data_IF_930262651226
#
_entry.id   IF_930262651226
#
_cell.length_a   1.000
_cell.length_b   1.000
_cell.length_c   1.000
_cell.angle_alpha   90.00
_cell.angle_beta   90.00
_cell.angle_gamma   90.00
#
_symmetry.space_group_name_H-M   'P 1'
#
loop_
_entity.id
_entity.type
_entity.pdbx_description
1 polymer ?
#
# COMPACT_ATOMS: atom_id res chain seq x y z
N UNK A 1 -19.01 13.96 -17.19
CA UNK A 1 -18.30 12.81 -16.62
C UNK A 1 -17.80 12.35 -17.29
N UNK A 2 -16.36 11.82 -17.06
CA UNK A 2 -16.11 10.96 -18.37
C UNK A 2 -16.95 9.41 -17.80
N UNK A 3 -17.38 8.55 -18.59
CA UNK A 3 -18.05 7.35 -18.60
C UNK A 3 -17.14 6.57 -18.05
N UNK A 4 -17.36 6.18 -17.02
CA UNK A 4 -16.71 4.60 -16.31
C UNK A 4 -16.59 3.74 -17.20
N UNK A 5 -15.36 3.17 -17.81
CA UNK A 5 -15.42 1.54 -18.77
C UNK A 5 -15.49 0.31 -18.12
N UNK A 6 -16.02 0.40 -17.16
CA UNK A 6 -16.45 -0.72 -16.37
C UNK A 6 -17.91 -0.77 -16.30
N UNK A 7 -18.43 -2.34 -16.89
CA UNK A 7 -20.06 -2.59 -16.25
C UNK A 7 -20.26 -2.53 -14.72
N UNK A 8 -20.83 -2.18 -14.11
CA UNK A 8 -21.43 -2.18 -12.74
C UNK A 8 -22.41 -3.11 -12.47
N UNK A 9 -22.41 -4.00 -11.14
CA UNK A 9 -23.15 -4.48 -10.78
C UNK A 9 -24.70 -4.09 -11.11
N UNK A 10 -26.02 -4.74 -10.89
CA UNK A 10 -26.92 -4.51 -11.29
C UNK A 10 -27.36 -3.68 -9.60
N UNK A 11 -28.05 -2.76 -9.95
CA UNK A 11 -28.65 -2.01 -8.11
C UNK A 11 -29.18 -3.29 -6.99
N UNK A 12 -28.24 -3.14 -5.82
CA UNK A 12 -28.72 -4.07 -5.18
C UNK A 12 -29.85 -3.49 -4.14
N UNK A 13 -30.26 -4.75 -3.48
CA UNK A 13 -31.87 -3.75 -2.54
C UNK A 13 -31.42 -2.73 -1.52
N UNK A 14 -30.06 -2.32 -1.13
CA UNK A 14 -29.79 -1.77 0.06
C UNK A 14 -29.27 0.00 0.13
N UNK A 15 -28.63 -0.18 -1.55
CA UNK A 15 -28.53 1.00 -2.16
C UNK A 15 -30.16 1.65 -2.63
N UNK A 16 -30.81 0.91 -3.40
CA UNK A 16 -32.28 0.86 -3.84
C UNK A 16 -33.20 1.68 -2.51
N UNK A 17 -33.11 1.24 -1.40
CA UNK A 17 -33.95 1.60 -0.57
C UNK A 17 -33.26 2.99 0.08
N UNK A 18 -31.88 3.26 0.16
CA UNK A 18 -30.86 4.60 0.25
C UNK A 18 -31.87 5.45 0.44
N UNK A 19 -32.13 6.66 1.10
CA UNK A 19 -32.53 7.58 0.30
C UNK A 19 -31.46 9.00 -0.39
N UNK A 20 -30.37 8.28 -0.69
CA UNK A 20 -29.37 9.18 -1.90
C UNK A 20 -30.37 9.35 -3.01
N UNK A 21 -30.01 10.72 -3.67
CA UNK A 21 -30.36 10.93 -5.49
C UNK A 21 -29.93 9.66 -5.76
N UNK A 22 -30.82 9.23 -7.61
CA UNK A 22 -30.30 8.49 -8.42
C UNK A 22 -29.05 8.82 -8.80
N UNK A 23 -28.53 10.05 -8.97
CA UNK A 23 -26.89 10.19 -9.61
C UNK A 23 -26.14 9.68 -8.33
N UNK A 24 -26.50 9.73 -7.22
CA UNK A 24 -25.79 9.45 -5.76
C UNK A 24 -25.55 7.91 -6.29
N UNK A 25 -26.40 7.12 -6.52
CA UNK A 25 -26.75 5.90 -6.40
C UNK A 25 -25.59 5.17 -7.21
N UNK A 26 -26.01 6.14 -9.04
CA UNK A 26 -24.88 5.39 -10.11
C UNK A 26 -23.58 5.46 -9.88
N UNK A 27 -23.08 7.03 -9.05
CA UNK A 27 -21.51 6.85 -8.93
C UNK A 27 -21.34 5.95 -7.67
N UNK A 28 -22.03 5.46 -6.52
CA UNK A 28 -21.52 4.31 -6.12
C UNK A 28 -21.70 2.94 -6.62
N UNK A 29 -22.06 2.57 -7.78
CA UNK A 29 -22.64 1.39 -8.42
C UNK A 29 -21.36 1.31 -9.45
N UNK A 30 -20.54 2.74 -10.09
CA UNK A 30 -19.71 2.65 -10.66
C UNK A 30 -18.33 2.70 -10.32
N UNK A 31 -18.25 3.13 -8.80
CA UNK A 31 -16.76 2.92 -8.06
C UNK A 31 -16.86 1.59 -7.68
N UNK A 32 -17.98 1.00 -7.53
CA UNK A 32 -17.85 -0.50 -6.85
C UNK A 32 -17.23 -1.77 -7.95
N UNK A 33 -17.58 -0.86 -9.22
CA UNK A 33 -17.14 -1.43 -10.59
C UNK A 33 -15.75 -1.23 -10.81
N UNK A 34 -15.14 0.19 -10.34
CA UNK A 34 -13.59 0.48 -10.73
C UNK A 34 -12.90 -0.08 -9.50
N UNK A 35 -13.23 -0.06 -8.16
CA UNK A 35 -13.14 -0.82 -6.78
C UNK A 35 -12.39 -2.36 -7.15
N UNK A 36 -13.59 -3.06 -8.07
CA UNK A 36 -13.96 -4.36 -8.29
C UNK A 36 -12.04 -4.45 -9.14
N UNK A 37 -11.71 -3.46 -9.95
CA UNK A 37 -10.66 -3.78 -11.28
C UNK A 37 -9.21 -3.09 -10.23
N UNK A 38 -9.32 -2.78 -9.56
CA UNK A 38 -8.35 -1.98 -8.94
C UNK A 38 -8.00 -2.79 -7.84
N UNK A 39 -8.47 -3.99 -7.17
CA UNK A 39 -8.62 -4.81 -6.25
C UNK A 39 -8.06 -5.64 -6.95
N UNK A 40 -8.86 -6.42 -7.86
CA UNK A 40 -8.10 -7.50 -8.70
C UNK A 40 -6.65 -6.79 -9.33
N UNK A 41 -6.06 -5.88 -9.70
CA UNK A 41 -4.86 -5.46 -9.96
C UNK A 41 -3.77 -5.66 -9.15
N UNK A 42 -4.30 -5.51 -8.06
CA UNK A 42 -3.71 -5.47 -6.51
C UNK A 42 -3.35 -6.95 -6.38
N UNK A 43 -4.61 -7.87 -6.63
CA UNK A 43 -3.92 -9.21 -6.17
C UNK A 43 -3.19 -10.14 -6.83
N UNK A 44 -2.81 -9.30 -8.39
CA UNK A 44 -2.28 -10.26 -9.08
C UNK A 44 -0.48 -9.76 -9.29
N UNK A 45 -0.60 -8.65 -8.18
CA UNK A 45 0.57 -8.45 -7.99
C UNK A 45 1.49 -7.45 -9.23
N UNK A 46 0.38 -7.02 -10.33
CA UNK A 46 0.88 -6.19 -11.21
C UNK A 46 1.27 -4.89 -11.06
N UNK A 47 1.03 -4.33 -10.11
CA UNK A 47 1.83 -3.14 -9.30
C UNK A 47 3.30 -3.49 -9.22
N UNK A 48 3.30 -4.16 -8.19
CA UNK A 48 4.41 -4.56 -7.67
C UNK A 48 5.89 -5.12 -8.57
N UNK A 49 4.84 -6.05 -9.77
CA UNK A 49 5.49 -6.70 -10.65
C UNK A 49 6.25 -6.04 -11.70
N UNK A 50 5.44 -4.58 -11.97
CA UNK A 50 6.12 -3.28 -12.68
C UNK A 50 6.96 -2.90 -11.98
N UNK A 51 6.58 -2.27 -11.20
CA UNK A 51 7.93 -1.70 -10.17
C UNK A 51 9.01 -2.67 -10.37
N UNK A 52 9.29 -3.49 -9.94
CA UNK A 52 10.14 -4.55 -9.87
C UNK A 52 10.77 -4.51 -11.48
N UNK A 53 10.38 -4.85 -12.42
CA UNK A 53 11.07 -4.97 -13.83
C UNK A 53 11.29 -4.06 -14.37
N UNK A 54 11.39 -2.44 -14.12
CA UNK A 54 11.39 -1.64 -14.50
C UNK A 54 12.62 -1.04 -13.30
N UNK A 55 13.43 -2.12 -12.16
CA UNK A 55 14.04 -2.14 -11.34
C UNK A 55 15.81 -2.86 -11.93
N UNK A 56 16.88 -2.81 -11.73
CA UNK A 56 17.72 -4.20 -11.66
C UNK A 56 18.37 -4.08 -10.27
N UNK A 57 16.64 -4.19 -9.40
CA UNK A 57 16.92 -5.15 -8.13
C UNK A 57 15.93 -6.72 -8.49
N UNK A 58 17.05 -7.35 -8.67
CA UNK A 58 17.23 -8.84 -8.47
C UNK A 58 16.42 -9.51 -7.06
N UNK A 59 15.41 -8.91 -7.05
CA UNK A 59 14.31 -9.65 -6.01
C UNK A 59 12.94 -10.39 -6.63
N UNK A 60 13.13 -11.28 -6.07
CA UNK A 60 11.56 -11.94 -5.78
C UNK A 60 10.45 -11.08 -5.09
N UNK A 61 9.26 -11.25 -6.02
CA UNK A 61 7.90 -9.97 -5.27
C UNK A 61 8.26 -10.14 -3.60
N UNK A 62 8.14 -11.54 -2.90
CA UNK A 62 7.76 -11.45 -1.59
C UNK A 62 9.24 -10.87 -0.55
N UNK A 63 9.80 -10.85 -0.96
CA UNK A 63 10.96 -10.16 -0.96
C UNK A 63 11.33 -8.58 -0.92
N UNK A 64 10.51 -8.15 -1.80
CA UNK A 64 10.54 -6.76 -2.46
C UNK A 64 9.74 -6.55 -1.35
N UNK A 65 8.24 -6.77 -1.38
CA UNK A 65 7.36 -6.80 -0.27
C UNK A 65 7.51 -6.92 1.25
N UNK A 66 8.41 -7.40 1.36
CA UNK A 66 9.42 -8.00 3.04
C UNK A 66 9.93 -6.35 2.89
N UNK A 67 10.81 -6.11 2.15
CA UNK A 67 12.02 -4.72 2.52
C UNK A 67 11.21 -3.57 2.04
N UNK A 68 9.91 -2.97 1.48
CA UNK A 68 8.98 -2.41 1.44
C UNK A 68 7.93 -2.42 2.60
N UNK A 69 7.80 -3.49 3.38
CA UNK A 69 7.36 -3.68 4.80
C UNK A 69 8.25 -2.52 5.89
N UNK A 70 9.72 -3.44 5.96
CA UNK A 70 11.03 -3.17 6.64
C UNK A 70 10.74 -1.33 6.84
N UNK A 71 10.73 -0.76 5.57
CA UNK A 71 11.08 0.91 5.21
C UNK A 71 9.25 1.30 5.57
N UNK A 72 8.12 0.77 5.45
CA UNK A 72 7.15 1.65 6.09
C UNK A 72 6.95 1.59 7.56
N UNK A 73 7.49 0.46 8.60
CA UNK A 73 7.60 0.08 9.86
C UNK A 73 8.94 1.17 10.23
N UNK A 74 9.70 1.46 9.71
CA UNK A 74 10.88 2.47 9.91
C UNK A 74 10.63 3.42 10.11
N UNK A 75 9.06 3.97 8.57
CA UNK A 75 9.75 5.53 8.89
C UNK A 75 8.09 5.95 9.23
N UNK A 76 7.22 5.10 9.71
CA UNK A 76 5.75 4.63 10.25
C UNK A 76 4.79 5.38 9.01
N UNK A 77 5.12 4.78 7.62
CA UNK A 77 4.37 5.13 6.87
C UNK A 77 2.90 4.41 6.77
N UNK A 78 1.61 4.99 7.18
CA UNK A 78 0.19 4.33 7.26
C UNK A 78 -0.09 4.18 8.73
N UNK A 79 1.01 4.74 9.56
CA UNK A 79 0.60 3.77 11.16
C UNK A 79 0.86 5.48 11.75
N UNK A 80 0.72 5.64 12.83
CA UNK A 80 0.79 6.53 14.48
C UNK A 80 1.81 7.11 14.27
N UNK A 81 3.07 6.02 14.41
CA UNK A 81 4.19 6.74 14.32
C UNK A 81 5.35 5.32 13.86
N UNK A 82 6.49 6.40 13.33
CA UNK A 82 7.73 5.02 13.14
C UNK A 82 7.75 4.12 14.69
N UNK A 83 8.26 2.95 14.17
CA UNK A 83 8.61 2.00 14.95
C UNK A 83 10.26 1.09 15.01
N UNK A 84 10.42 0.22 15.49
CA UNK A 84 11.51 -0.68 14.95
C UNK A 84 11.01 -1.62 14.59
N UNK A 85 11.45 -2.05 12.64
CA UNK A 85 11.19 -3.38 12.46
C UNK A 85 11.51 -4.97 12.95
N UNK A 86 10.32 -5.43 13.78
CA UNK A 86 10.39 -6.89 14.17
C UNK A 86 9.71 -7.62 13.17
N UNK A 87 10.33 -9.33 13.33
CA UNK A 87 9.40 -10.41 12.74
C UNK A 87 7.99 -10.02 13.16
N UNK A 88 7.41 -10.06 13.75
CA UNK A 88 6.33 -9.98 14.20
C UNK A 88 5.72 -8.79 13.43
N UNK A 89 6.39 -7.51 13.45
CA UNK A 89 5.76 -6.47 12.75
C UNK A 89 5.85 -6.70 11.13
N UNK A 90 6.60 -7.11 10.52
CA UNK A 90 6.65 -7.50 9.51
C UNK A 90 5.65 -8.73 8.72
N UNK A 91 5.22 -9.54 9.68
CA UNK A 91 4.26 -10.38 9.70
C UNK A 91 2.83 -9.96 9.28
N UNK A 92 2.95 -8.90 10.63
CA UNK A 92 1.79 -7.94 10.57
C UNK A 92 1.29 -7.10 9.78
N UNK A 93 2.39 -6.23 9.01
CA UNK A 93 2.53 -5.27 7.67
C UNK A 93 2.13 -6.20 6.78
N UNK A 94 2.79 -7.44 6.18
CA UNK A 94 2.56 -8.15 5.44
C UNK A 94 0.98 -9.00 5.29
N UNK A 95 0.37 -8.90 6.35
CA UNK A 95 -0.46 -9.95 6.26
C UNK A 95 -0.21 -11.14 6.13
N UNK A 96 0.82 -12.13 6.59
CA UNK A 96 0.99 -13.34 6.44
C UNK A 96 1.37 -13.90 7.63
N UNK A 97 1.84 -15.27 7.68
CA UNK A 97 2.11 -16.31 9.18
C UNK A 97 3.36 -15.58 9.08
N UNK A 98 3.92 -15.47 11.15
CA UNK A 98 4.96 -15.53 11.31
C UNK A 98 6.13 -16.57 10.66
N UNK A 99 6.12 -17.46 10.57
CA UNK A 99 6.54 -18.53 9.92
C UNK A 99 7.70 -18.07 8.82
N UNK A 100 6.60 -17.94 7.52
CA UNK A 100 6.87 -16.73 6.70
C UNK A 100 7.48 -15.67 6.39
N UNK A 101 7.13 -14.58 7.36
CA UNK A 101 8.03 -13.64 7.59
C UNK A 101 9.19 -13.68 8.05
N UNK A 102 9.78 -14.54 9.25
CA UNK A 102 10.67 -14.89 9.65
C UNK A 102 11.74 -15.11 8.48
N UNK A 103 11.07 -16.90 7.53
CA UNK A 103 12.12 -17.30 6.03
C UNK A 103 12.30 -15.72 5.07
N UNK A 104 11.28 -14.57 4.52
CA UNK A 104 11.58 -13.44 4.47
C UNK A 104 12.58 -12.86 4.90
N UNK A 105 12.38 -12.40 5.93
CA UNK A 105 13.91 -11.91 7.08
C UNK A 105 14.74 -12.14 6.85
N UNK A 106 15.01 -13.76 6.89
CA UNK A 106 16.30 -14.80 6.47
C UNK A 106 16.83 -14.36 5.52
N UNK A 107 15.85 -14.43 4.51
CA UNK A 107 16.74 -14.22 3.06
C UNK A 107 17.04 -12.78 3.01
N UNK A 108 16.30 -11.96 3.10
CA UNK A 108 16.50 -10.51 2.97
C UNK A 108 17.53 -10.28 3.80
N UNK A 109 18.33 -10.77 5.32
CA UNK A 109 19.40 -10.54 5.66
C UNK A 109 20.63 -10.79 4.86
N UNK A 110 20.57 -12.43 4.60
CA UNK A 110 21.60 -13.07 3.41
C UNK A 110 21.86 -12.48 2.33
N UNK A 111 21.02 -11.91 1.58
CA UNK A 111 21.12 -11.01 0.11
C UNK A 111 21.07 -9.68 0.60
N UNK A 112 21.93 -9.22 2.41
CA UNK A 112 22.34 -7.78 2.68
C UNK A 112 21.67 -6.67 2.76
N UNK A 113 20.00 -6.94 2.76
CA UNK A 113 19.26 -5.51 2.61
C UNK A 113 18.93 -5.23 3.87
N UNK A 114 18.94 -6.38 4.65
CA UNK A 114 18.72 -5.57 6.18
C UNK A 114 19.43 -6.71 7.06
N UNK A 115 19.91 -6.26 7.85
CA UNK A 115 21.02 -6.63 9.00
C UNK A 115 20.39 -6.88 10.22
N UNK A 116 20.63 -8.10 11.19
CA UNK A 116 19.42 -8.24 12.56
C UNK A 116 20.39 -7.17 13.62
N UNK A 117 19.67 -6.68 14.26
CA UNK A 117 20.58 -6.26 15.65
C UNK A 117 19.42 -6.24 16.87
N UNK A 118 20.37 -5.84 18.19
CA UNK A 118 18.87 -5.78 19.62
C UNK A 118 18.66 -4.78 19.50
N UNK A 119 16.95 -4.90 20.10
CA UNK A 119 16.29 -3.57 20.21
C UNK A 119 17.06 -2.38 21.30
N UNK A 120 16.69 -1.57 20.71
CA UNK A 120 17.25 -0.25 21.86
C UNK A 120 16.44 -0.19 22.93
N UNK A 121 15.63 -0.39 23.68
CA UNK A 121 14.38 -0.69 24.38
C UNK A 121 14.84 -2.28 25.39
N UNK A 122 14.93 -3.42 24.68
CA UNK A 122 15.17 -4.39 25.16
C UNK A 122 15.90 -5.57 24.35
N UNK A 123 17.27 -5.82 24.59
CA UNK A 123 18.63 -6.18 24.28
C UNK A 123 17.98 -8.00 23.85
N UNK A 124 16.98 -8.40 24.29
CA UNK A 124 16.23 -9.61 23.78
C UNK A 124 15.21 -9.72 22.84
N UNK A 125 14.94 -8.60 22.42
CA UNK A 125 13.98 -7.98 21.34
C UNK A 125 15.21 -8.18 19.94
N UNK A 126 14.59 -8.79 19.34
CA UNK A 126 15.51 -8.69 17.71
C UNK A 126 14.74 -8.17 16.96
N UNK A 127 15.48 -7.02 16.27
CA UNK A 127 15.09 -5.86 15.58
C UNK A 127 15.54 -5.97 13.47
N UNK A 128 15.24 -5.49 12.47
CA UNK A 128 15.90 -5.56 11.24
C UNK A 128 15.93 -4.01 10.92
N UNK A 129 17.17 -3.63 10.87
CA UNK A 129 17.78 -2.34 10.46
C UNK A 129 18.30 -2.80 8.62
N UNK A 130 17.80 -1.77 8.06
CA UNK A 130 18.16 -1.42 6.83
C UNK A 130 19.60 -1.08 6.66
N UNK A 131 20.26 -1.75 5.69
CA UNK A 131 21.57 -1.88 5.43
C UNK A 131 21.43 -0.36 4.16
N UNK A 132 22.73 0.11 3.83
CA UNK A 132 23.13 1.15 2.79
C UNK A 132 22.27 0.28 1.35
N UNK A 133 22.76 -0.96 1.20
CA UNK A 133 22.02 -1.63 0.33
C UNK A 133 20.03 -1.34 -0.03
N UNK A 134 19.85 -1.84 1.33
CA UNK A 134 18.61 -1.88 1.92
C UNK A 134 17.34 -0.49 1.29
N UNK A 135 18.02 0.66 2.02
CA UNK A 135 18.04 1.87 1.61
C UNK A 135 18.49 2.45 0.11
N UNK A 136 19.24 2.07 -0.41
CA UNK A 136 19.15 2.02 -2.29
C UNK A 136 18.01 1.72 -2.76
N UNK A 137 18.29 0.64 -2.39
CA UNK A 137 17.19 -0.18 -3.30
C UNK A 137 16.02 0.41 -3.30
N UNK A 138 15.40 1.21 -1.35
CA UNK A 138 14.15 1.81 -1.55
C UNK A 138 13.96 2.93 -2.28
N UNK A 139 14.92 4.16 -2.47
CA UNK A 139 15.15 4.87 -2.54
C UNK A 139 14.84 4.47 -4.60
N UNK A 140 15.36 3.99 -5.04
CA UNK A 140 14.96 4.02 -6.37
C UNK A 140 13.57 3.36 -6.46
N UNK A 141 12.96 2.24 -5.71
CA UNK A 141 11.76 2.77 -5.68
C UNK A 141 10.58 3.79 -5.81
N UNK A 142 11.37 4.08 -4.55
CA UNK A 142 10.34 5.42 -4.01
C UNK A 142 10.55 6.54 -5.32
N UNK A 143 11.54 6.94 -5.96
CA UNK A 143 11.05 7.53 -6.73
C UNK A 143 10.20 7.27 -8.28
N UNK A 144 11.35 5.99 -8.53
CA UNK A 144 9.87 5.20 -9.64
C UNK A 144 8.89 4.72 -9.31
N UNK A 145 8.08 5.04 -8.30
CA UNK A 145 6.59 4.88 -7.59
C UNK A 145 5.92 6.44 -7.70
N UNK A 146 6.56 7.55 -7.59
CA UNK A 146 6.36 8.74 -7.53
C UNK A 146 6.33 9.10 -8.91
N UNK A 147 7.72 8.98 -9.63
CA UNK A 147 7.36 8.71 -11.57
C UNK A 147 6.22 8.15 -11.86
N UNK A 148 5.72 6.73 -11.51
CA UNK A 148 4.42 6.29 -12.05
C UNK A 148 2.65 7.45 -11.31
N UNK A 149 3.14 8.06 -10.56
CA UNK A 149 1.73 8.45 -9.83
C UNK A 149 1.83 9.83 -10.57
N UNK A 150 2.94 10.18 -10.99
CA UNK A 150 2.79 11.77 -11.22
C UNK A 150 2.13 11.79 -13.05
N UNK A 151 2.59 10.80 -13.67
CA UNK A 151 2.52 10.53 -14.88
C UNK A 151 0.56 10.35 -14.96
N UNK A 152 0.10 9.04 -13.57
CA UNK A 152 -1.24 8.70 -13.92
C UNK A 152 -2.21 9.85 -13.52
N UNK A 153 -1.67 10.86 -13.24
CA UNK A 153 -2.27 12.07 -12.53
C UNK A 153 -1.96 12.94 -13.58
N UNK A 154 -1.20 13.21 -14.81
CA UNK A 154 -0.59 14.37 -15.46
C UNK A 154 -1.76 14.83 -16.10
N UNK A 155 -2.82 14.12 -16.72
CA UNK A 155 -4.62 15.19 -17.47
C UNK A 155 -5.15 15.25 -16.29
N UNK A 156 -5.14 15.83 -14.42
CA UNK A 156 -5.48 16.23 -14.01
C UNK A 156 -5.56 17.59 -13.58
N UNK A 157 -6.47 17.99 -12.86
CA UNK A 157 -6.16 19.28 -12.47
C UNK A 157 -5.60 19.32 -11.32
N UNK A 158 -5.18 20.70 -10.46
CA UNK A 158 -4.57 20.21 -9.78
C UNK A 158 -5.74 20.24 -8.15
N UNK A 159 -6.63 20.85 -8.47
CA UNK A 159 -7.61 20.68 -7.58
C UNK A 159 -8.59 19.53 -7.68
N UNK A 160 -8.70 19.39 -8.69
CA UNK A 160 -8.94 17.44 -8.59
C UNK A 160 -8.18 16.25 -8.44
N UNK A 161 -6.75 16.74 -8.25
CA UNK A 161 -5.94 15.50 -7.49
C UNK A 161 -6.11 15.64 -5.71
N UNK A 162 -6.54 17.01 -5.75
CA UNK A 162 -6.37 17.60 -3.97
C UNK A 162 -7.74 17.01 -3.60
N UNK A 163 -8.79 17.33 -4.34
CA UNK A 163 -10.26 16.77 -4.10
C UNK A 163 -10.22 15.19 -4.13
N UNK A 164 -9.51 14.49 -5.17
CA UNK A 164 -9.58 13.17 -4.98
C UNK A 164 -9.07 12.47 -3.85
N UNK A 165 -7.86 13.10 -3.23
CA UNK A 165 -7.10 12.84 -2.54
C UNK A 165 -7.76 12.56 -0.93
N UNK A 166 -8.61 14.26 -0.70
CA UNK A 166 -9.44 14.03 0.41
C UNK A 166 -10.27 13.08 0.49
N UNK A 167 -11.52 12.55 -0.80
CA UNK A 167 -12.44 11.75 -0.85
C UNK A 167 -11.58 10.77 -0.52
N UNK A 168 -11.00 9.93 -1.55
CA UNK A 168 -10.28 8.83 -1.41
C UNK A 168 -9.83 8.81 0.14
N UNK A 169 -9.24 9.13 1.31
CA UNK A 169 -8.70 9.53 2.36
C UNK A 169 -9.78 9.49 3.21
N UNK A 170 -11.11 9.94 2.99
CA UNK A 170 -12.16 9.57 3.77
C UNK A 170 -12.84 8.58 3.48
N UNK A 171 -12.88 7.71 2.15
CA UNK A 171 -13.04 6.65 1.81
C UNK A 171 -12.19 5.40 2.59
N UNK A 172 -11.07 5.67 2.93
CA UNK A 172 -10.14 4.36 3.29
C UNK A 172 -10.29 4.63 4.96
N UNK A 173 -10.70 5.92 5.49
CA UNK A 173 -10.57 5.77 7.11
C UNK A 173 -12.32 4.81 7.37
N UNK A 174 -13.36 5.36 6.92
CA UNK A 174 -14.34 4.79 6.53
C UNK A 174 -14.43 3.40 6.65
N UNK A 175 -13.16 2.61 5.66
CA UNK A 175 -13.04 1.05 5.73
C UNK A 175 -12.31 0.61 6.47
N UNK A 176 -11.77 1.44 7.12
CA UNK A 176 -10.29 1.02 8.31
C UNK A 176 -11.22 1.30 9.31
N UNK A 177 -12.25 1.96 9.53
CA UNK A 177 -13.28 2.67 10.87
C UNK A 177 -12.09 3.51 11.76
N UNK A 178 -11.69 3.82 10.58
CA UNK A 178 -11.02 5.32 11.72
C UNK A 178 -11.81 6.51 11.50
N UNK A 179 -11.78 7.03 12.47
CA UNK A 179 -12.15 8.24 12.07
C UNK A 179 -11.56 9.45 11.47
N UNK A 180 -11.69 10.10 10.67
CA UNK A 180 -11.36 11.56 10.41
C UNK A 180 -11.58 12.55 11.19
N UNK A 181 -10.74 12.91 11.93
CA UNK A 181 -10.93 14.46 12.84
C UNK A 181 -10.64 15.21 11.57
N UNK A 182 -12.14 15.94 11.62
CA UNK A 182 -12.17 16.98 10.29
C UNK A 182 -11.61 18.11 11.19
N UNK A 183 -10.40 18.59 10.12
CA UNK A 183 -9.65 19.91 10.71
C UNK A 183 -9.95 21.30 10.32
#
# INVERSE_FOLDING_TARGET
MPKTPFKPFPIAPPLAASSLSEPAKQALMELDAAMFQWHRKLAKGELTGRLLAETDLDLEPSLFQGLMAVMRITHGVGRDRAQEPTVGLLAEEMAIDPSRASRIASELIARGFVQRAAAQDDGRKSVLLLTAKGKGAFETVRDLRWTHMVEMFSDWSESDIERFSDLFGRYVAGVLGVKVEEV
#
